data_IF_622649384632
#
_entry.id   IF_622649384632
#
_cell.length_a   1.000
_cell.length_b   1.000
_cell.length_c   1.000
_cell.angle_alpha   90.00
_cell.angle_beta   90.00
_cell.angle_gamma   90.00
#
_symmetry.space_group_name_H-M   'P 1'
#
loop_
_entity.id
_entity.type
_entity.pdbx_description
1 polymer ?
#
# COMPACT_ATOMS: atom_id res chain seq x y z
N UNK A 1 16.52 85.54 -18.50
CA UNK A 1 17.89 85.17 -17.68
C UNK A 1 17.60 83.74 -16.45
N UNK A 2 17.23 82.71 -16.83
CA UNK A 2 16.52 82.02 -16.44
C UNK A 2 17.61 80.97 -15.23
N UNK A 3 17.92 80.10 -14.01
CA UNK A 3 18.35 79.72 -13.25
C UNK A 3 17.20 78.74 -12.64
N UNK A 4 17.28 77.45 -13.20
CA UNK A 4 16.53 76.50 -12.97
C UNK A 4 16.69 76.17 -11.13
N UNK A 5 15.47 75.10 -10.94
CA UNK A 5 15.45 73.91 -9.37
C UNK A 5 15.08 73.13 -9.99
N UNK A 6 16.03 71.90 -9.46
CA UNK A 6 15.73 70.74 -10.07
C UNK A 6 14.28 69.64 -9.29
N UNK A 7 13.68 69.64 -9.52
CA UNK A 7 12.35 68.76 -8.64
C UNK A 7 12.76 67.75 -8.46
N UNK A 8 12.88 66.89 -7.59
CA UNK A 8 13.06 65.16 -7.36
C UNK A 8 11.77 64.21 -7.91
N UNK A 9 11.83 63.98 -8.84
CA UNK A 9 11.06 62.68 -9.01
C UNK A 9 11.26 61.40 -8.01
N UNK A 10 10.31 61.05 -6.92
CA UNK A 10 10.23 59.91 -6.24
C UNK A 10 9.39 58.78 -7.00
N UNK A 11 10.21 58.06 -7.61
CA UNK A 11 9.47 56.59 -8.58
C UNK A 11 9.70 55.79 -7.18
N UNK A 12 8.19 55.08 -6.67
CA UNK A 12 7.46 54.10 -5.95
C UNK A 12 7.75 53.21 -6.86
N UNK A 13 8.84 52.18 -6.59
CA UNK A 13 8.78 51.39 -6.93
C UNK A 13 7.92 49.78 -6.59
N UNK A 14 6.46 50.03 -7.11
CA UNK A 14 5.62 48.79 -6.26
C UNK A 14 6.28 47.56 -6.77
N UNK A 15 6.87 46.47 -5.73
CA UNK A 15 7.92 45.35 -5.59
C UNK A 15 6.16 44.59 -5.69
N UNK A 16 5.57 44.33 -6.53
CA UNK A 16 4.62 43.24 -6.76
C UNK A 16 5.24 41.95 -6.11
N UNK A 17 5.00 41.36 -4.69
CA UNK A 17 5.14 40.64 -3.68
C UNK A 17 4.37 39.38 -4.51
N UNK A 18 4.62 38.83 -5.36
CA UNK A 18 4.18 37.33 -6.18
C UNK A 18 3.87 36.43 -4.83
N UNK A 19 2.72 35.62 -4.55
CA UNK A 19 3.04 34.74 -3.70
C UNK A 19 3.94 33.65 -4.34
N UNK A 20 4.66 33.15 -3.92
CA UNK A 20 5.76 32.28 -4.29
C UNK A 20 4.19 31.09 -3.69
N UNK A 21 3.77 30.13 -4.54
CA UNK A 21 2.90 29.08 -4.45
C UNK A 21 3.71 28.41 -4.08
N UNK A 22 4.34 27.97 -2.54
CA UNK A 22 5.00 26.53 -2.36
C UNK A 22 4.15 25.71 -2.91
N UNK A 23 4.22 24.95 -4.12
CA UNK A 23 3.83 23.60 -4.15
C UNK A 23 4.78 22.93 -3.15
N UNK A 24 4.02 22.34 -2.46
CA UNK A 24 5.45 21.41 -1.49
C UNK A 24 5.66 19.87 -2.78
N UNK A 25 7.10 20.27 -3.29
CA UNK A 25 6.72 19.08 -4.18
C UNK A 25 7.24 17.68 -3.33
N UNK A 26 6.65 16.93 -3.46
CA UNK A 26 6.94 15.34 -2.99
C UNK A 26 8.28 15.20 -3.04
N UNK A 27 9.10 15.49 -2.04
CA UNK A 27 10.82 14.89 -1.56
C UNK A 27 10.91 13.67 -2.21
N UNK A 28 10.27 12.64 -2.10
CA UNK A 28 10.58 11.28 -2.61
C UNK A 28 10.41 10.99 -3.89
N UNK A 29 11.54 10.33 -4.05
CA UNK A 29 12.05 10.07 -5.86
C UNK A 29 12.50 8.77 -6.31
N UNK A 30 13.12 7.69 -4.86
CA UNK A 30 13.09 6.46 -5.28
C UNK A 30 11.71 5.45 -5.76
N UNK A 31 12.00 5.35 -7.18
CA UNK A 31 10.30 4.55 -7.78
C UNK A 31 10.84 3.44 -8.33
N UNK A 32 10.36 2.61 -8.58
CA UNK A 32 10.06 2.24 -9.34
C UNK A 32 9.01 1.43 -10.01
N UNK A 33 9.18 0.49 -11.43
CA UNK A 33 7.38 0.14 -11.45
C UNK A 33 8.05 -1.12 -12.58
N UNK A 34 7.78 -2.29 -12.64
CA UNK A 34 8.06 -3.73 -12.76
C UNK A 34 6.99 -4.23 -13.83
N UNK A 35 7.27 -4.43 -14.95
CA UNK A 35 6.18 -5.01 -15.44
C UNK A 35 6.43 -6.33 -15.87
N UNK A 36 6.37 -7.26 -14.75
CA UNK A 36 6.89 -8.55 -14.80
C UNK A 36 6.54 -9.60 -16.38
N UNK A 37 7.56 -10.31 -16.67
CA UNK A 37 7.88 -11.26 -17.49
C UNK A 37 7.81 -10.55 -19.26
N UNK A 38 7.90 -9.19 -19.32
CA UNK A 38 7.85 -8.32 -20.09
C UNK A 38 9.27 -8.58 -20.42
N UNK A 39 9.57 -8.53 -21.58
CA UNK A 39 11.56 -8.21 -22.47
C UNK A 39 11.53 -6.44 -22.56
N UNK A 40 10.70 -5.88 -22.86
CA UNK A 40 11.04 -4.33 -23.15
C UNK A 40 10.21 -3.70 -22.18
N UNK A 41 10.61 -2.38 -21.96
CA UNK A 41 9.65 -1.08 -21.53
C UNK A 41 8.42 -1.08 -21.91
N UNK A 42 7.76 -0.58 -21.47
CA UNK A 42 6.15 -0.28 -21.50
C UNK A 42 5.97 1.00 -21.23
N UNK A 43 5.05 1.65 -21.56
CA UNK A 43 3.76 2.66 -21.04
C UNK A 43 2.86 2.77 -21.15
N UNK A 44 2.08 2.92 -19.68
CA UNK A 44 0.71 2.88 -20.12
C UNK A 44 0.37 4.42 -20.35
N UNK A 45 -1.37 3.76 -20.67
CA UNK A 45 -2.85 5.17 -20.85
C UNK A 45 -2.21 6.77 -19.94
N UNK A 46 -1.61 6.16 -18.95
CA UNK A 46 -1.66 7.23 -18.21
C UNK A 46 -0.13 8.39 -18.29
N UNK A 47 0.94 7.85 -19.31
CA UNK A 47 2.16 8.33 -19.48
C UNK A 47 3.07 8.03 -18.35
N UNK A 48 2.96 6.79 -17.67
CA UNK A 48 4.05 6.06 -16.89
C UNK A 48 4.50 5.19 -17.47
N UNK A 49 5.81 4.79 -17.51
CA UNK A 49 7.05 4.29 -18.02
C UNK A 49 7.03 2.67 -16.71
N UNK A 50 6.72 1.70 -17.19
CA UNK A 50 6.97 0.48 -16.56
C UNK A 50 8.37 -0.39 -17.42
N UNK A 51 9.07 -0.68 -16.22
CA UNK A 51 10.73 -0.99 -16.66
C UNK A 51 10.20 -2.92 -16.93
N UNK A 52 10.98 -3.49 -17.84
CA UNK A 52 11.19 -4.89 -17.96
C UNK A 52 11.95 -5.37 -16.93
N UNK A 53 11.69 -6.80 -16.15
CA UNK A 53 12.25 -7.31 -15.29
C UNK A 53 12.98 -7.99 -15.36
N UNK A 54 14.33 -7.79 -16.52
CA UNK A 54 15.66 -8.73 -16.78
C UNK A 54 16.36 -8.84 -15.42
N UNK A 55 16.34 -7.84 -14.58
CA UNK A 55 17.71 -7.56 -13.73
C UNK A 55 16.95 -7.71 -12.70
N UNK A 56 15.70 -7.79 -11.49
CA UNK A 56 14.88 -8.06 -10.42
C UNK A 56 14.78 -9.42 -10.14
N UNK A 57 14.52 -9.99 -10.61
CA UNK A 57 14.25 -11.92 -10.21
C UNK A 57 15.21 -12.64 -10.15
N UNK A 58 15.07 -13.55 -9.25
CA UNK A 58 16.00 -14.70 -9.15
C UNK A 58 15.93 -15.89 -10.28
N UNK A 59 14.88 -16.34 -10.56
CA UNK A 59 14.49 -17.81 -11.33
C UNK A 59 12.84 -17.15 -11.95
N UNK A 60 12.26 -18.22 -12.38
CA UNK A 60 10.91 -18.30 -13.34
C UNK A 60 11.43 -18.14 -14.82
N UNK A 61 10.16 -17.99 -15.37
CA UNK A 61 9.33 -18.63 -16.61
C UNK A 61 8.44 -17.17 -17.09
N UNK A 62 8.22 -16.65 -18.30
CA UNK A 62 7.24 -15.63 -18.57
C UNK A 62 6.34 -16.47 -19.34
N UNK A 63 5.11 -15.78 -19.27
CA UNK A 63 3.81 -16.02 -20.01
C UNK A 63 2.98 -14.68 -20.21
N UNK A 64 2.17 -14.64 -21.30
CA UNK A 64 0.90 -14.00 -21.33
C UNK A 64 -0.57 -14.45 -20.90
N UNK A 65 -0.94 -13.80 -20.25
CA UNK A 65 -2.59 -14.17 -20.19
C UNK A 65 -3.19 -14.33 -21.00
N UNK A 66 -4.39 -15.46 -20.54
CA UNK A 66 -5.07 -16.33 -21.45
C UNK A 66 -6.22 -15.14 -22.49
N UNK A 67 -6.38 -14.10 -21.68
CA UNK A 67 -7.27 -12.75 -22.89
C UNK A 67 -6.65 -11.62 -22.71
N UNK A 68 -5.48 -11.38 -23.10
CA UNK A 68 -4.88 -9.97 -23.06
C UNK A 68 -5.51 -9.40 -23.46
N UNK A 69 -6.52 -9.26 -24.16
CA UNK A 69 -7.45 -7.88 -24.29
C UNK A 69 -8.37 -7.32 -23.28
N UNK A 70 -8.64 -8.38 -22.27
CA UNK A 70 -9.51 -8.17 -21.23
C UNK A 70 -9.09 -7.15 -19.99
N UNK A 71 -7.05 -6.97 -20.62
CA UNK A 71 -6.66 -5.85 -19.59
C UNK A 71 -6.41 -4.60 -20.12
N UNK A 72 -6.28 -3.49 -19.36
CA UNK A 72 -6.41 -2.38 -20.16
C UNK A 72 -4.77 -1.87 -20.62
N UNK A 73 -4.31 -2.39 -19.12
CA UNK A 73 -2.58 -1.52 -19.02
C UNK A 73 -1.61 -2.78 -19.34
N UNK A 74 -0.46 -2.66 -20.17
CA UNK A 74 0.41 -3.21 -21.11
C UNK A 74 1.31 -4.61 -19.40
N UNK A 75 1.49 -4.10 -18.69
CA UNK A 75 2.12 -4.42 -17.18
C UNK A 75 1.11 -5.47 -16.45
N UNK A 76 -0.55 -5.75 -17.14
CA UNK A 76 -1.41 -6.66 -16.34
C UNK A 76 -1.26 -7.31 -17.18
N UNK A 77 -0.51 -7.63 -19.17
CA UNK A 77 -0.90 -8.59 -19.71
C UNK A 77 0.33 -10.02 -19.71
N UNK A 78 1.45 -8.95 -19.10
CA UNK A 78 2.19 -10.15 -19.39
C UNK A 78 2.77 -10.63 -17.59
N UNK A 79 3.35 -11.94 -17.36
CA UNK A 79 3.80 -12.84 -16.27
C UNK A 79 4.56 -13.01 -15.78
N UNK A 80 5.29 -13.34 -14.78
CA UNK A 80 6.42 -13.81 -14.43
C UNK A 80 5.40 -14.79 -13.40
N UNK A 81 6.05 -16.39 -14.10
CA UNK A 81 5.78 -17.86 -12.34
C UNK A 81 7.37 -18.47 -12.40
N UNK A 82 6.89 -19.27 -11.23
CA UNK A 82 8.27 -19.80 -10.48
C UNK A 82 7.54 -21.01 -10.85
N UNK A 83 7.84 -21.77 -12.04
CA UNK A 83 7.46 -23.08 -11.94
C UNK A 83 8.45 -24.35 -10.90
N UNK A 84 7.81 -25.21 -10.53
CA UNK A 84 8.46 -26.17 -9.61
C UNK A 84 10.38 -26.18 -10.46
N UNK A 85 10.67 -26.34 -11.18
CA UNK A 85 11.98 -26.26 -11.79
C UNK A 85 12.79 -25.48 -10.95
N UNK A 86 12.04 -24.06 -10.83
CA UNK A 86 12.72 -22.64 -10.62
C UNK A 86 13.34 -22.77 -8.64
N UNK A 87 12.70 -23.67 -7.82
CA UNK A 87 12.74 -24.11 -6.47
C UNK A 87 11.19 -23.95 -5.71
N UNK A 88 11.87 -24.12 -4.78
CA UNK A 88 10.58 -23.48 -4.18
C UNK A 88 10.60 -21.63 -3.36
N UNK A 89 11.37 -21.61 -3.26
CA UNK A 89 11.59 -19.97 -3.27
C UNK A 89 12.07 -19.19 -4.20
N UNK A 90 11.63 -17.88 -4.65
CA UNK A 90 11.87 -16.86 -5.72
C UNK A 90 11.83 -15.85 -5.42
N UNK A 91 12.82 -15.09 -5.55
CA UNK A 91 12.52 -13.19 -5.02
C UNK A 91 12.50 -12.35 -6.17
N UNK A 92 12.20 -11.85 -6.20
CA UNK A 92 12.34 -10.02 -6.85
C UNK A 92 13.30 -9.02 -5.86
N UNK A 93 14.76 -8.85 -5.96
CA UNK A 93 15.23 -8.02 -5.50
C UNK A 93 15.38 -6.43 -5.83
N UNK A 94 14.65 -5.32 -5.00
CA UNK A 94 14.99 -4.12 -6.43
C UNK A 94 16.09 -3.59 -5.16
N UNK A 95 17.81 -3.21 -5.90
CA UNK A 95 18.42 -2.64 -5.49
C UNK A 95 18.20 -0.82 -5.02
N UNK A 96 19.27 -0.40 -4.73
CA UNK A 96 19.61 0.80 -4.94
C UNK A 96 18.45 1.75 -3.75
N UNK A 97 17.98 0.94 -2.94
CA UNK A 97 17.18 1.97 -1.91
C UNK A 97 17.74 2.57 -1.29
N UNK A 98 17.27 3.93 -0.66
CA UNK A 98 17.34 4.78 0.13
C UNK A 98 16.98 4.01 1.70
N UNK A 99 17.94 4.09 2.50
CA UNK A 99 17.16 3.31 3.81
C UNK A 99 15.66 4.45 4.25
N UNK A 100 14.80 4.04 4.34
CA UNK A 100 13.26 4.49 4.58
C UNK A 100 11.89 3.64 4.41
N UNK A 101 11.15 4.45 4.60
CA UNK A 101 9.67 3.63 4.22
C UNK A 101 8.98 3.99 2.84
N UNK A 102 8.28 2.46 2.27
CA UNK A 102 8.09 2.01 0.90
C UNK A 102 6.21 1.92 0.70
N UNK A 103 6.05 2.07 -0.11
CA UNK A 103 5.02 1.91 -0.65
C UNK A 103 4.78 0.75 -1.87
N UNK A 104 4.11 -0.39 -1.67
CA UNK A 104 5.05 -1.54 -2.44
C UNK A 104 3.31 -1.97 -2.55
N UNK A 105 3.33 -2.28 -3.85
CA UNK A 105 1.88 -2.77 -4.73
C UNK A 105 2.33 -3.58 -5.86
N UNK A 106 2.13 -5.06 -5.91
CA UNK A 106 1.88 -5.84 -6.60
C UNK A 106 0.38 -6.68 -7.26
N UNK A 107 0.63 -6.44 -8.46
CA UNK A 107 -0.56 -7.16 -9.46
C UNK A 107 -0.43 -8.50 -9.67
N UNK A 108 -1.61 -9.29 -9.11
CA UNK A 108 -1.37 -11.01 -9.18
C UNK A 108 -2.27 -11.48 -10.15
N UNK A 109 -2.01 -12.21 -11.30
CA UNK A 109 -3.31 -12.60 -12.13
C UNK A 109 -2.77 -14.03 -12.34
N UNK A 110 -4.06 -14.65 -12.58
CA UNK A 110 -3.74 -16.28 -13.35
C UNK A 110 -4.14 -16.13 -14.72
N UNK A 111 -5.63 -15.70 -14.89
CA UNK A 111 -6.11 -16.07 -16.19
C UNK A 111 -5.93 -16.66 -17.17
N UNK A 112 -5.94 -17.99 -16.06
CA UNK A 112 -5.90 -19.52 -16.92
C UNK A 112 -4.37 -19.00 -18.07
N UNK A 113 -3.39 -18.60 -17.69
CA UNK A 113 -2.37 -18.87 -18.17
C UNK A 113 -1.40 -20.13 -19.11
N UNK A 114 -1.29 -20.71 -18.71
CA UNK A 114 -1.48 -22.03 -18.63
C UNK A 114 -1.85 -23.36 -19.49
N UNK A 115 -3.43 -22.99 -19.42
CA UNK A 115 -4.35 -23.77 -19.81
C UNK A 115 -5.12 -24.61 -18.57
N UNK A 116 -4.56 -24.79 -17.59
CA UNK A 116 -4.73 -26.02 -16.61
C UNK A 116 -6.25 -25.65 -16.27
N UNK A 117 -6.36 -24.30 -16.05
CA UNK A 117 -8.20 -24.17 -15.11
C UNK A 117 -7.71 -24.22 -13.44
N UNK A 118 -6.57 -24.09 -12.80
CA UNK A 118 -6.33 -24.33 -11.46
C UNK A 118 -4.94 -23.39 -11.37
N UNK A 119 -5.79 -22.02 -10.69
CA UNK A 119 -5.15 -21.27 -9.92
C UNK A 119 -3.85 -21.62 -9.10
N UNK A 120 -2.89 -21.15 -8.74
CA UNK A 120 -2.01 -21.56 -8.07
C UNK A 120 -2.09 -21.24 -6.49
N UNK A 121 -1.69 -21.87 -5.53
CA UNK A 121 -1.29 -21.88 -4.18
C UNK A 121 0.29 -21.51 -3.95
N UNK A 122 0.52 -20.48 -2.90
CA UNK A 122 1.46 -19.69 -3.27
C UNK A 122 1.40 -18.84 -1.65
N UNK A 123 2.73 -18.30 -1.21
CA UNK A 123 2.82 -17.16 0.00
C UNK A 123 3.74 -16.29 -0.61
N UNK A 124 3.51 -14.85 -0.12
CA UNK A 124 4.56 -14.08 -0.72
C UNK A 124 5.03 -13.18 0.96
N UNK A 125 6.35 -13.25 0.47
CA UNK A 125 6.90 -12.36 2.21
C UNK A 125 7.70 -11.08 1.05
N UNK A 126 6.92 -9.99 2.26
CA UNK A 126 8.43 -8.68 2.35
C UNK A 126 9.64 -8.48 3.30
N UNK A 127 10.32 -8.01 3.06
CA UNK A 127 11.95 -8.61 3.93
C UNK A 127 11.54 -9.47 4.79
N UNK A 128 11.10 -10.43 4.11
CA UNK A 128 11.73 -11.96 5.13
C UNK A 128 10.06 -12.24 5.91
N UNK A 129 9.45 -11.07 5.80
CA UNK A 129 7.64 -11.15 6.87
C UNK A 129 6.63 -11.55 5.54
N UNK A 130 5.73 -12.67 6.39
CA UNK A 130 4.53 -13.07 5.36
C UNK A 130 3.80 -12.16 5.43
N UNK A 131 3.51 -11.44 3.98
CA UNK A 131 2.29 -11.06 3.87
C UNK A 131 1.00 -11.18 3.30
N UNK A 132 1.00 -12.00 2.27
CA UNK A 132 0.23 -12.70 1.37
C UNK A 132 0.02 -14.14 0.89
N UNK A 133 -0.99 -14.63 1.32
CA UNK A 133 -1.45 -16.03 1.28
C UNK A 133 -2.63 -16.17 -0.24
N UNK A 134 -2.13 -16.65 -1.31
CA UNK A 134 -2.81 -17.04 -2.43
C UNK A 134 -3.27 -18.60 -2.22
N UNK A 135 -4.34 -19.27 -2.17
CA UNK A 135 -5.01 -20.11 -1.83
C UNK A 135 -5.88 -20.86 -3.33
N UNK A 136 -5.65 -21.74 -3.62
CA UNK A 136 -6.17 -22.77 -5.01
C UNK A 136 -7.55 -23.20 -3.97
N UNK A 137 -8.80 -22.97 -4.65
CA UNK A 137 -9.32 -22.41 -6.37
C UNK A 137 -9.26 -20.95 -5.57
N UNK A 138 -8.89 -20.19 -6.44
CA UNK A 138 -8.96 -18.87 -6.31
C UNK A 138 -10.58 -18.33 -7.12
N UNK A 139 -11.42 -17.16 -6.27
CA UNK A 139 -12.62 -17.02 -6.86
C UNK A 139 -12.37 -16.71 -7.96
N UNK A 140 -13.69 -16.60 -8.58
CA UNK A 140 -13.50 -16.87 -10.48
C UNK A 140 -13.24 -15.14 -10.61
N UNK A 141 -13.69 -14.01 -10.39
CA UNK A 141 -13.23 -12.86 -10.73
C UNK A 141 -11.77 -12.60 -10.26
N UNK A 142 -11.32 -13.32 -9.07
CA UNK A 142 -9.69 -12.49 -8.87
C UNK A 142 -8.66 -13.49 -9.60
N UNK A 143 -9.49 -14.98 -9.98
CA UNK A 143 -9.22 -15.97 -11.00
C UNK A 143 -8.62 -14.77 -12.79
N UNK A 144 -9.81 -14.57 -12.88
CA UNK A 144 -9.86 -13.94 -14.50
C UNK A 144 -9.28 -12.25 -14.36
N UNK A 145 -9.52 -11.28 -12.75
CA UNK A 145 -9.33 -9.72 -13.68
C UNK A 145 -8.62 -9.53 -12.61
N UNK A 146 -7.81 -10.89 -12.17
CA UNK A 146 -6.50 -10.71 -10.99
C UNK A 146 -6.68 -9.29 -9.69
N UNK A 147 -6.11 -9.36 -8.83
CA UNK A 147 -5.96 -8.52 -7.59
C UNK A 147 -4.60 -7.39 -7.87
N UNK A 148 -4.77 -5.65 -6.68
CA UNK A 148 -3.67 -5.42 -6.88
C UNK A 148 -3.70 -5.62 -5.21
N UNK A 149 -2.53 -5.56 -4.61
CA UNK A 149 -2.38 -6.28 -3.10
C UNK A 149 -1.17 -4.71 -2.92
N UNK A 150 -1.54 -4.44 -1.91
CA UNK A 150 -0.54 -3.20 -1.44
C UNK A 150 -0.41 -2.97 -0.28
N UNK A 151 0.88 -2.44 0.61
CA UNK A 151 1.45 -2.59 1.71
C UNK A 151 2.38 -1.63 1.89
N UNK A 152 2.54 -1.21 2.97
CA UNK A 152 3.91 -0.05 3.84
C UNK A 152 5.05 -1.17 4.74
N UNK A 153 6.28 -1.00 3.93
CA UNK A 153 6.96 -1.41 5.07
C UNK A 153 8.58 -0.40 5.13
N UNK A 154 9.26 -0.99 5.40
CA UNK A 154 10.77 -0.33 5.84
C UNK A 154 11.70 -1.33 5.43
N UNK A 155 12.68 -0.44 4.36
CA UNK A 155 13.92 -1.12 3.84
C UNK A 155 15.29 -0.63 4.68
N UNK A 156 15.88 -1.02 4.91
CA UNK A 156 16.92 -0.21 5.97
C UNK A 156 18.90 -0.55 5.08
N UNK A 157 18.90 -2.21 4.41
CA UNK A 157 20.36 -2.37 4.15
C UNK A 157 20.15 -1.76 2.37
N UNK A 158 19.30 -1.23 2.26
CA UNK A 158 18.84 -1.08 0.57
C UNK A 158 18.69 -1.46 -0.51
N UNK A 159 18.46 -2.87 -0.30
CA UNK A 159 17.33 -3.48 -1.01
C UNK A 159 16.16 -3.81 -0.74
N UNK A 160 15.21 -4.01 -1.46
CA UNK A 160 13.49 -4.48 -1.32
C UNK A 160 13.81 -5.98 -1.40
N UNK A 161 13.32 -7.21 -0.50
CA UNK A 161 13.04 -8.40 -0.69
C UNK A 161 11.55 -9.00 -0.91
N UNK A 162 11.03 -9.03 -2.18
CA UNK A 162 9.85 -9.86 -1.99
C UNK A 162 10.21 -11.25 -2.53
N UNK A 163 9.70 -12.04 -1.54
CA UNK A 163 9.83 -13.62 -2.07
C UNK A 163 8.34 -14.61 -2.10
N UNK A 164 8.46 -15.28 -3.16
CA UNK A 164 7.28 -16.43 -3.59
C UNK A 164 7.80 -17.49 -2.99
N UNK A 165 6.77 -18.45 -2.22
CA UNK A 165 6.95 -19.55 -1.94
C UNK A 165 5.78 -20.24 -2.67
N UNK A 166 6.51 -21.37 -2.99
CA UNK A 166 5.68 -22.49 -4.28
C UNK A 166 4.79 -23.38 -2.87
N UNK A 167 3.46 -23.62 -3.17
CA UNK A 167 2.95 -24.14 -2.04
C UNK A 167 2.83 -25.88 -2.97
N UNK A 168 3.52 -26.93 -3.12
CA UNK A 168 3.58 -28.08 -2.90
C UNK A 168 4.37 -28.01 -4.93
N UNK A 169 3.59 -28.30 -5.65
CA UNK A 169 3.97 -28.19 -6.86
C UNK A 169 3.46 -26.67 -8.06
N UNK A 170 2.62 -26.02 -7.01
CA UNK A 170 2.06 -24.35 -7.70
C UNK A 170 3.00 -23.30 -8.05
N UNK A 171 2.84 -22.98 -9.15
CA UNK A 171 3.95 -22.09 -9.91
C UNK A 171 3.22 -20.79 -9.25
N UNK A 172 4.16 -20.20 -8.15
CA UNK A 172 3.60 -18.51 -7.85
C UNK A 172 3.51 -17.88 -9.02
N UNK A 173 2.72 -16.67 -8.98
CA UNK A 173 2.25 -15.79 -10.15
C UNK A 173 2.58 -14.55 -9.60
N UNK A 174 3.54 -13.26 -10.70
CA UNK A 174 3.28 -11.84 -10.68
C UNK A 174 2.99 -11.13 -12.03
N UNK A 175 2.62 -10.12 -12.30
CA UNK A 175 2.10 -9.84 -13.59
C UNK A 175 2.91 -8.10 -13.25
N UNK A 176 2.84 -7.44 -12.07
CA UNK A 176 3.60 -5.83 -11.86
C UNK A 176 4.17 -6.10 -10.22
N UNK A 177 4.71 -5.11 -10.51
CA UNK A 177 5.69 -4.68 -8.92
C UNK A 177 5.59 -2.72 -9.18
N UNK A 178 5.90 -2.15 -8.26
CA UNK A 178 5.66 -0.86 -7.78
C UNK A 178 5.93 -0.93 -6.61
N UNK A 179 7.49 -0.08 -6.44
CA UNK A 179 7.53 0.68 -5.14
C UNK A 179 8.40 1.96 -5.25
N UNK A 180 7.82 2.28 -4.46
CA UNK A 180 7.74 3.58 -4.04
C UNK A 180 7.87 4.44 -2.82
N UNK A 181 9.40 4.89 -2.77
CA UNK A 181 9.64 5.77 -1.45
C UNK A 181 8.45 6.55 -0.96
N UNK A 182 7.94 6.52 0.29
CA UNK A 182 7.18 7.33 0.84
C UNK A 182 7.99 8.11 2.20
N UNK A 183 7.32 9.07 2.93
CA UNK A 183 7.72 9.58 4.02
C UNK A 183 7.81 8.83 5.01
N UNK A 184 9.01 8.60 5.41
CA UNK A 184 9.11 7.72 6.96
C UNK A 184 8.05 7.86 8.13
N UNK A 185 7.25 9.05 8.37
CA UNK A 185 6.55 9.08 9.50
C UNK A 185 5.05 9.18 8.85
N UNK A 186 4.60 8.36 7.72
CA UNK A 186 3.62 8.47 7.11
C UNK A 186 2.67 7.20 8.25
N UNK A 187 1.06 7.39 7.89
CA UNK A 187 0.93 6.34 8.99
C UNK A 187 1.18 6.15 10.47
N UNK A 188 1.77 7.36 11.09
CA UNK A 188 2.26 8.00 12.45
C UNK A 188 3.30 6.24 12.58
N UNK A 189 4.11 6.39 12.01
CA UNK A 189 5.20 5.72 12.11
C UNK A 189 5.73 5.62 13.87
N UNK A 190 5.75 6.98 14.12
CA UNK A 190 6.34 8.20 15.44
C UNK A 190 5.42 6.71 16.38
N UNK A 191 4.39 6.82 16.41
CA UNK A 191 3.72 6.17 17.93
C UNK A 191 3.25 4.76 17.20
N UNK A 192 3.21 4.48 16.04
CA UNK A 192 2.71 2.45 15.86
C UNK A 192 4.27 1.99 15.71
N UNK A 193 5.55 2.45 15.49
CA UNK A 193 7.20 2.27 15.28
C UNK A 193 7.28 1.41 14.04
N UNK A 194 8.07 1.33 13.80
CA UNK A 194 8.61 0.03 12.74
C UNK A 194 9.06 -0.91 11.81
N UNK A 195 8.25 -1.73 13.39
CA UNK A 195 8.13 -2.96 13.53
C UNK A 195 7.18 -3.84 13.04
N UNK A 196 6.38 -3.19 12.33
CA UNK A 196 5.12 -3.66 11.76
C UNK A 196 5.40 -3.61 9.92
N UNK A 197 4.59 -4.23 8.85
CA UNK A 197 4.01 -3.96 7.74
C UNK A 197 2.82 -3.78 8.06
N UNK A 198 2.41 -2.73 7.17
CA UNK A 198 1.14 -2.29 6.90
C UNK A 198 -0.05 -2.77 5.58
N UNK A 199 -0.28 -3.53 6.00
CA UNK A 199 -0.73 -4.57 4.98
C UNK A 199 -2.17 -3.96 4.31
N UNK A 200 -2.55 -3.85 3.32
CA UNK A 200 -4.05 -2.85 3.08
C UNK A 200 -5.22 -3.85 3.15
N UNK A 201 -6.09 -3.61 4.15
CA UNK A 201 -7.23 -4.77 3.88
C UNK A 201 -8.26 -4.02 3.44
N UNK A 202 -8.17 -2.52 2.91
CA UNK A 202 -8.92 -1.53 2.21
C UNK A 202 -9.26 -0.37 2.61
N UNK A 203 -8.83 0.10 1.28
CA UNK A 203 -8.84 1.98 1.11
C UNK A 203 -9.86 2.74 0.46
N UNK A 204 -10.90 3.04 0.74
CA UNK A 204 -11.86 3.20 0.91
C UNK A 204 -12.01 4.61 0.20
N UNK A 205 -12.41 5.23 -0.76
CA UNK A 205 -13.17 6.31 -1.22
C UNK A 205 -15.03 6.57 -1.02
N UNK A 206 -15.69 7.23 -0.13
CA UNK A 206 -16.91 7.40 -0.01
C UNK A 206 -17.90 8.63 -1.01
N UNK A 207 -18.92 8.36 -1.61
CA UNK A 207 -19.29 8.85 -2.57
C UNK A 207 -18.71 9.00 -3.88
N UNK A 208 -18.24 8.01 -4.55
CA UNK A 208 -17.31 8.13 -5.48
C UNK A 208 -17.30 6.38 -6.09
N UNK A 209 -16.99 6.16 -7.53
CA UNK A 209 -16.48 5.17 -7.56
C UNK A 209 -15.01 5.31 -7.48
N UNK A 210 -14.22 3.94 -7.71
CA UNK A 210 -12.86 3.64 -7.81
C UNK A 210 -12.07 4.39 -8.50
N UNK A 211 -10.95 5.52 -7.88
CA UNK A 211 -9.85 6.07 -8.44
C UNK A 211 -8.47 5.83 -7.95
N UNK A 212 -7.42 6.32 -8.72
CA UNK A 212 -5.65 6.04 -8.66
C UNK A 212 -5.65 5.10 -9.57
N UNK A 213 -3.89 4.75 -9.45
CA UNK A 213 -3.36 4.08 -10.66
C UNK A 213 -3.96 2.91 -10.53
N UNK A 214 -4.58 2.59 -12.26
CA UNK A 214 -4.96 1.12 -12.43
C UNK A 214 -6.42 1.02 -12.83
N UNK A 215 -6.56 2.53 -12.47
CA UNK A 215 -8.61 3.03 -12.21
C UNK A 215 -8.47 4.08 -12.89
N UNK A 216 -7.87 5.62 -12.64
CA UNK A 216 -7.80 6.70 -13.27
C UNK A 216 -6.54 7.59 -13.62
N UNK A 217 -6.65 8.42 -14.48
CA UNK A 217 -5.68 9.48 -14.43
C UNK A 217 -5.34 10.36 -13.16
N UNK A 218 -6.02 10.07 -11.50
CA UNK A 218 -6.30 10.80 -10.84
C UNK A 218 -4.82 10.61 -9.81
N UNK A 219 -4.10 11.91 -9.65
CA UNK A 219 -2.86 11.52 -9.20
C UNK A 219 -3.14 11.59 -7.26
N UNK A 220 -1.68 11.05 -6.71
CA UNK A 220 -1.59 10.60 -5.35
C UNK A 220 -0.44 10.50 -5.06
N UNK A 221 0.44 11.32 -4.31
CA UNK A 221 2.03 11.46 -4.08
C UNK A 221 2.50 10.14 -4.16
N UNK A 222 1.75 9.09 -3.12
CA UNK A 222 2.00 7.27 -2.53
C UNK A 222 1.99 6.76 -3.87
N UNK A 223 0.80 7.13 -4.97
CA UNK A 223 0.29 6.27 -5.74
C UNK A 223 -0.63 4.79 -5.11
N UNK A 224 -1.09 5.64 -4.17
CA UNK A 224 -2.41 4.98 -3.95
C UNK A 224 -3.86 4.67 -4.44
N UNK A 225 -4.31 3.46 -4.83
CA UNK A 225 -5.82 3.54 -5.28
C UNK A 225 -6.95 2.97 -4.35
N UNK A 226 -8.17 3.98 -4.66
CA UNK A 226 -9.03 3.67 -3.61
C UNK A 226 -9.96 3.50 -4.41
N UNK A 227 -11.22 2.35 -4.16
CA UNK A 227 -11.96 1.62 -4.05
C UNK A 227 -13.08 2.46 -3.70
N UNK A 228 -14.12 1.99 -4.18
CA UNK A 228 -16.01 2.72 -4.01
C UNK A 228 -16.17 2.07 -2.67
N UNK A 229 -16.42 2.64 -1.81
CA UNK A 229 -17.16 2.20 -0.88
C UNK A 229 -18.00 1.31 -0.29
N UNK A 230 -18.80 1.68 -1.72
CA UNK A 230 -19.88 0.71 -1.44
C UNK A 230 -20.59 -0.63 -1.20
N UNK A 231 -19.25 -1.80 -2.38
CA UNK A 231 -19.45 -2.79 -1.27
C UNK A 231 -19.48 -3.28 -0.20
N UNK A 232 -18.46 -2.74 0.76
CA UNK A 232 -17.87 -2.75 1.99
C UNK A 232 -19.06 -2.36 3.08
N UNK A 233 -19.99 -1.45 2.79
CA UNK A 233 -20.95 -0.96 3.26
C UNK A 233 -22.26 -1.44 3.59
N UNK A 234 -22.72 -2.02 4.95
CA UNK A 234 -23.69 -3.19 5.28
C UNK A 234 -25.28 -2.34 4.77
N UNK A 235 -25.92 -3.22 4.25
CA UNK A 235 -27.01 -2.52 3.74
C UNK A 235 -28.09 -2.18 4.92
N UNK A 236 -28.34 -0.77 5.07
CA UNK A 236 -29.48 -0.88 6.03
C UNK A 236 -30.33 -0.26 5.73
N UNK A 237 -32.00 -0.62 5.47
CA UNK A 237 -32.70 -0.46 5.08
C UNK A 237 -33.52 0.91 5.56
N UNK A 238 -33.01 1.48 6.47
CA UNK A 238 -33.22 2.72 7.88
C UNK A 238 -32.32 3.61 7.43
N UNK A 239 -31.29 3.49 6.74
CA UNK A 239 -30.28 4.91 6.33
C UNK A 239 -30.84 5.21 5.10
N UNK A 240 -31.04 6.51 4.71
CA UNK A 240 -30.81 7.06 3.68
C UNK A 240 -29.72 7.46 3.57
N UNK A 241 -28.86 7.09 3.02
CA UNK A 241 -26.90 7.54 2.45
C UNK A 241 -27.30 8.31 1.49
N UNK A 242 -26.42 9.54 1.41
CA UNK A 242 -26.65 10.59 0.32
C UNK A 242 -25.33 10.50 -0.75
N UNK A 243 -24.60 10.45 -1.36
CA UNK A 243 -23.08 11.09 -2.07
C UNK A 243 -23.35 12.65 -2.12
N UNK A 244 -22.77 13.33 -1.46
CA UNK A 244 -22.37 15.05 -1.78
C UNK A 244 -20.84 14.42 -2.49
N UNK A 245 -20.61 15.57 -3.24
CA UNK A 245 -19.48 16.36 -3.71
C UNK A 245 -19.63 17.63 -3.94
N UNK A 246 -18.35 18.29 -3.98
CA UNK A 246 -18.10 19.80 -4.25
C UNK A 246 -17.11 19.63 -5.19
N UNK A 247 -17.12 20.95 -6.11
CA UNK A 247 -15.77 21.63 -6.91
C UNK A 247 -14.54 22.36 -5.75
N UNK A 248 -15.27 23.15 -4.95
CA UNK A 248 -14.84 23.75 -3.80
C UNK A 248 -12.87 23.22 -3.95
N UNK A 249 -12.71 24.01 -3.72
CA UNK A 249 -11.12 23.36 -3.13
C UNK A 249 -10.98 23.39 -1.91
N UNK A 250 -10.72 22.41 -1.53
CA UNK A 250 -10.28 21.55 0.33
C UNK A 250 -9.18 21.63 0.59
N UNK A 251 -8.86 22.50 1.63
CA UNK A 251 -7.44 22.80 2.66
C UNK A 251 -6.82 21.63 3.14
N UNK A 252 -5.50 21.55 3.66
CA UNK A 252 -5.29 20.67 4.37
C UNK A 252 -5.02 19.30 4.07
N UNK A 253 -5.33 19.22 2.32
CA UNK A 253 -4.53 18.46 1.20
C UNK A 253 -3.43 18.48 1.19
N UNK A 254 -3.02 17.07 0.80
CA UNK A 254 -1.50 16.78 -0.30
C UNK A 254 -0.60 17.58 1.24
N UNK A 255 -0.59 17.08 2.81
CA UNK A 255 0.39 17.86 3.68
C UNK A 255 1.15 16.16 3.97
N UNK A 256 2.11 16.16 4.60
CA UNK A 256 2.98 15.83 5.39
C UNK A 256 2.58 15.33 6.68
N UNK A 257 2.88 13.97 6.78
CA UNK A 257 3.57 12.95 6.70
C UNK A 257 2.85 12.07 5.19
N UNK A 258 1.36 12.58 5.12
CA UNK A 258 0.29 11.22 3.91
C UNK A 258 0.78 11.38 2.98
N UNK A 259 0.19 12.75 2.70
CA UNK A 259 0.00 13.43 1.44
C UNK A 259 -1.31 13.09 0.52
N UNK A 260 -2.42 13.64 1.24
CA UNK A 260 -3.71 12.37 0.89
C UNK A 260 -4.18 13.46 0.11
N UNK A 261 -4.77 13.20 -0.62
CA UNK A 261 -4.99 13.65 -2.26
C UNK A 261 -6.17 14.16 -2.31
N UNK A 262 -6.54 15.47 -2.43
CA UNK A 262 -7.47 16.53 -2.29
C UNK A 262 -8.95 16.02 -3.10
N UNK A 263 -8.67 14.96 -4.32
CA UNK A 263 -10.16 14.11 -4.62
C UNK A 263 -10.50 13.78 -3.63
N UNK A 264 -9.79 12.62 -2.29
CA UNK A 264 -10.54 12.00 -1.42
C UNK A 264 -11.41 12.54 -0.69
N UNK A 265 -11.48 14.08 -0.47
CA UNK A 265 -12.24 15.15 0.36
C UNK A 265 -13.00 15.62 -0.60
N UNK A 266 -13.29 15.41 -1.85
CA UNK A 266 -14.49 16.25 -2.24
C UNK A 266 -15.52 15.86 -2.53
N UNK A 267 -15.71 14.02 -2.43
CA UNK A 267 -16.65 13.13 -2.03
C UNK A 267 -17.06 12.93 -0.91
N UNK A 268 -18.04 12.95 -0.20
CA UNK A 268 -18.66 12.02 0.80
C UNK A 268 -19.63 11.50 0.75
N UNK A 269 -20.08 10.43 1.86
CA UNK A 269 -21.50 9.67 1.84
C UNK A 269 -22.01 11.10 3.47
N UNK A 270 -23.08 11.17 3.65
CA UNK A 270 -23.90 11.34 4.63
C UNK A 270 -25.47 10.87 4.91
N UNK A 271 -25.28 10.44 5.92
CA UNK A 271 -26.32 9.47 6.70
C UNK A 271 -27.04 10.17 8.07
N UNK A 272 -28.51 10.56 8.12
CA UNK A 272 -29.18 10.78 9.51
C UNK A 272 -29.16 9.82 9.88
N UNK A 273 -29.34 7.86 9.61
CA UNK A 273 -29.00 6.93 10.45
C UNK A 273 -27.36 6.91 10.67
N UNK A 274 -27.13 5.52 11.28
CA UNK A 274 -25.90 5.04 11.09
C UNK A 274 -25.25 4.11 9.83
N UNK A 275 -24.04 5.34 9.65
CA UNK A 275 -23.19 4.27 8.83
C UNK A 275 -22.40 3.45 9.25
N UNK A 276 -22.53 2.06 8.83
CA UNK A 276 -21.92 1.10 9.08
C UNK A 276 -21.34 0.54 7.57
N UNK A 277 -19.66 -0.19 8.07
CA UNK A 277 -19.37 -0.87 7.51
C UNK A 277 -18.57 -2.36 7.94
N UNK A 278 -18.43 -3.56 7.47
CA UNK A 278 -17.98 -4.76 7.95
C UNK A 278 -16.45 -4.69 6.90
N UNK A 279 -16.35 -5.09 7.37
CA UNK A 279 -14.44 -5.19 7.07
C UNK A 279 -14.12 -6.82 7.12
N UNK A 280 -13.51 -7.12 5.79
CA UNK A 280 -12.79 -8.39 6.31
C UNK A 280 -11.15 -8.30 6.78
N UNK A 281 -11.18 -8.96 7.62
CA UNK A 281 -9.42 -8.98 8.54
C UNK A 281 -9.82 -10.06 8.53
N UNK A 282 -8.20 -10.62 9.51
CA UNK A 282 -7.76 -11.71 9.83
C UNK A 282 -7.51 -11.56 11.36
N UNK A 283 -8.23 -13.15 12.24
CA UNK A 283 -8.14 -12.66 13.62
C UNK A 283 -6.54 -12.58 13.93
N UNK A 284 -6.25 -12.47 15.29
CA UNK A 284 -5.10 -12.39 16.07
C UNK A 284 -4.08 -11.87 15.64
N UNK A 285 -4.36 -10.33 14.91
CA UNK A 285 -3.98 -8.90 14.10
C UNK A 285 -4.56 -7.71 14.50
N UNK A 286 -3.48 -6.79 14.80
CA UNK A 286 -3.85 -5.60 15.17
C UNK A 286 -4.19 -4.27 13.91
N UNK A 287 -5.46 -3.60 14.13
CA UNK A 287 -5.42 -3.51 12.66
C UNK A 287 -5.64 -1.23 12.96
N UNK A 288 -4.99 -0.71 11.91
CA UNK A 288 -4.85 0.79 12.21
C UNK A 288 -6.10 1.10 11.28
N UNK A 289 -6.82 1.87 11.80
CA UNK A 289 -7.86 2.28 11.16
C UNK A 289 -8.12 3.90 10.99
N UNK A 290 -7.92 4.12 9.19
CA UNK A 290 -7.52 6.05 9.27
C UNK A 290 -9.05 6.21 8.96
N UNK A 291 -9.89 7.37 9.24
CA UNK A 291 -10.96 7.83 9.08
C UNK A 291 -10.59 9.49 8.50
N UNK A 292 -11.26 9.24 7.04
CA UNK A 292 -11.09 10.37 6.40
C UNK A 292 -12.35 11.58 6.43
N UNK A 293 -12.55 13.02 6.62
CA UNK A 293 -13.80 13.81 6.96
C UNK A 293 -13.01 15.09 5.99
N UNK A 294 -14.61 15.65 5.40
CA UNK A 294 -14.44 17.12 5.14
C UNK A 294 -15.95 17.69 5.20
N UNK A 295 -16.22 18.96 6.09
CA UNK A 295 -17.08 19.53 6.58
C UNK A 295 -17.47 20.04 4.84
N UNK A 296 -18.31 19.44 3.91
CA UNK A 296 -18.40 19.91 2.12
C UNK A 296 -20.11 20.22 2.07
N UNK A 297 -20.50 19.80 2.84
CA UNK A 297 -22.41 20.52 3.05
C UNK A 297 -22.66 21.90 3.46
N UNK A 298 -22.63 23.05 2.24
CA UNK A 298 -22.59 23.87 2.56
C UNK A 298 -24.07 24.35 3.90
N UNK A 299 -24.88 23.10 4.09
CA UNK A 299 -25.46 23.36 5.64
C UNK A 299 -25.44 23.90 6.75
N UNK A 300 -23.82 22.91 6.95
CA UNK A 300 -23.06 23.22 8.28
C UNK A 300 -22.50 24.28 8.02
N UNK A 301 -22.69 25.04 9.03
CA UNK A 301 -21.86 26.51 8.98
C UNK A 301 -21.43 27.38 10.44
N UNK A 302 -21.29 26.23 11.30
CA UNK A 302 -21.20 26.41 12.30
C UNK A 302 -20.55 25.03 13.31
N UNK A 303 -19.84 25.25 14.34
CA UNK A 303 -19.45 23.48 15.31
C UNK A 303 -20.97 23.80 15.99
N UNK A 304 -21.32 22.49 16.40
CA UNK A 304 -22.02 21.39 17.17
C UNK A 304 -23.40 21.22 16.08
N UNK A 305 -23.31 21.57 14.44
CA UNK A 305 -24.42 21.31 13.80
C UNK A 305 -24.16 19.62 13.36
N UNK A 306 -23.04 19.57 13.11
CA UNK A 306 -22.91 17.91 13.00
C UNK A 306 -21.72 17.57 13.70
N UNK A 307 -22.54 16.02 14.87
CA UNK A 307 -21.55 15.42 15.88
C UNK A 307 -21.92 14.25 15.60
N UNK A 308 -21.21 13.24 15.47
CA UNK A 308 -21.28 11.76 15.37
C UNK A 308 -20.36 10.94 16.56
N UNK A 309 -20.74 9.74 16.75
CA UNK A 309 -19.78 8.85 17.09
C UNK A 309 -18.97 8.33 16.63
N UNK A 310 -17.80 7.54 16.64
CA UNK A 310 -17.47 6.18 16.00
C UNK A 310 -17.27 4.69 16.95
N UNK A 311 -17.96 3.91 16.67
CA UNK A 311 -17.82 2.67 16.70
C UNK A 311 -16.93 1.95 16.64
N UNK A 312 -16.06 0.99 16.95
CA UNK A 312 -15.27 0.20 16.28
C UNK A 312 -15.35 -1.17 17.12
N UNK A 313 -15.66 -2.39 16.44
CA UNK A 313 -16.51 -3.36 17.29
C UNK A 313 -17.44 -2.97 18.27
N UNK A 314 -18.47 -2.00 17.99
CA UNK A 314 -19.09 -1.60 19.20
C UNK A 314 -18.85 -0.75 20.36
N UNK A 315 -17.49 -0.70 20.38
CA UNK A 315 -16.77 1.04 21.03
C UNK A 315 -17.07 1.62 20.61
N UNK A 316 -17.22 2.73 21.56
CA UNK A 316 -16.97 4.22 21.22
C UNK A 316 -15.79 4.31 21.00
N UNK A 317 -14.69 5.19 20.13
CA UNK A 317 -14.01 5.43 20.45
C UNK A 317 -13.62 6.58 19.89
N UNK A 318 -14.68 7.34 19.63
CA UNK A 318 -14.12 9.09 19.59
C UNK A 318 -15.74 9.80 19.03
N UNK A 319 -15.48 10.79 19.67
CA UNK A 319 -16.61 11.84 19.02
C UNK A 319 -15.93 12.57 18.02
N UNK A 320 -16.51 12.94 17.06
CA UNK A 320 -16.33 14.05 15.92
C UNK A 320 -17.32 14.75 15.49
N UNK A 321 -16.95 16.21 15.57
CA UNK A 321 -17.30 17.50 15.06
C UNK A 321 -15.93 18.18 14.00
N UNK A 322 -16.39 17.95 12.74
CA UNK A 322 -15.31 17.95 12.06
C UNK A 322 -15.51 19.76 11.42
N UNK A 323 -16.47 20.66 11.68
CA UNK A 323 -16.49 22.30 11.58
C UNK A 323 -15.70 22.45 13.06
N UNK A 324 -15.71 21.61 13.88
CA UNK A 324 -15.32 22.44 15.17
C UNK A 324 -13.80 22.43 15.10
N UNK A 325 -13.48 21.05 14.51
CA UNK A 325 -11.78 20.60 14.23
C UNK A 325 -11.04 21.36 13.36
N UNK A 326 -11.88 21.56 12.16
CA UNK A 326 -11.02 22.09 10.79
C UNK A 326 -11.96 22.99 10.22
N UNK A 327 -13.53 23.34 10.43
CA UNK A 327 -13.91 24.41 9.49
C UNK A 327 -14.41 23.64 8.40
N UNK A 328 -15.13 24.46 7.68
CA UNK A 328 -15.95 24.45 6.35
C UNK A 328 -14.76 24.09 5.37
N UNK A 329 -14.72 22.85 4.08
CA UNK A 329 -13.81 22.75 2.83
C UNK A 329 -12.60 22.57 3.23
N UNK A 330 -12.07 21.68 4.34
CA UNK A 330 -10.74 21.44 5.02
C UNK A 330 -10.92 19.86 5.30
N UNK A 331 -9.63 19.29 5.18
CA UNK A 331 -9.23 18.04 5.46
C UNK A 331 -9.22 17.63 6.83
N UNK A 332 -9.56 16.94 7.40
CA UNK A 332 -9.62 16.12 8.82
C UNK A 332 -9.81 14.94 8.46
N UNK A 333 -8.35 14.40 9.21
CA UNK A 333 -8.55 12.94 9.32
C UNK A 333 -7.61 12.32 10.94
N UNK A 334 -8.17 11.07 11.12
CA UNK A 334 -8.51 10.69 12.72
C UNK A 334 -8.18 9.41 12.32
N UNK A 335 -7.16 8.74 13.30
CA UNK A 335 -6.74 7.52 12.94
C UNK A 335 -6.80 6.25 14.54
N UNK A 336 -7.24 5.07 14.60
CA UNK A 336 -7.53 4.14 15.73
C UNK A 336 -6.35 3.25 15.59
N UNK A 337 -6.33 2.17 16.52
CA UNK A 337 -5.84 0.91 16.36
C UNK A 337 -6.69 -0.07 17.26
N UNK A 338 -7.14 -0.98 16.60
CA UNK A 338 -8.12 -2.26 17.16
C UNK A 338 -6.97 -3.27 17.51
N UNK A 339 -7.37 -3.08 18.60
CA UNK A 339 -6.23 -4.33 19.36
C UNK A 339 -6.39 -5.80 19.28
N UNK A 340 -5.77 -6.94 18.81
CA UNK A 340 -5.50 -8.35 19.07
C UNK A 340 -7.48 -9.02 18.69
N UNK A 341 -7.60 -8.57 17.12
CA UNK A 341 -9.05 -8.78 16.82
C UNK A 341 -9.29 -10.45 16.77
N UNK A 342 -10.20 -10.81 17.71
CA UNK A 342 -10.32 -12.26 17.60
C UNK A 342 -11.70 -12.61 16.70
N UNK A 343 -12.17 -11.96 15.67
CA UNK A 343 -13.22 -11.97 14.09
C UNK A 343 -12.34 -12.22 13.24
N UNK A 344 -12.97 -12.35 12.21
CA UNK A 344 -12.64 -12.04 11.08
C UNK A 344 -13.26 -11.28 10.00
N UNK A 345 -13.89 -10.48 11.04
CA UNK A 345 -14.54 -9.47 10.58
C UNK A 345 -14.46 -7.97 11.56
N UNK A 346 -14.43 -6.96 11.22
CA UNK A 346 -14.00 -5.48 11.58
C UNK A 346 -15.36 -4.82 11.30
N UNK A 347 -16.02 -4.41 12.57
CA UNK A 347 -17.51 -3.23 12.06
C UNK A 347 -17.09 -2.25 12.69
N UNK A 348 -17.41 -0.72 11.91
CA UNK A 348 -16.82 0.08 11.80
C UNK A 348 -18.21 1.09 11.42
N UNK A 349 -18.54 1.91 12.67
CA UNK A 349 -19.95 2.85 12.40
C UNK A 349 -20.03 4.05 12.88
N UNK A 350 -20.82 4.90 12.35
CA UNK A 350 -20.78 6.31 12.67
C UNK A 350 -22.29 6.75 12.75
N UNK A 351 -21.65 7.27 14.19
CA UNK A 351 -23.76 6.98 14.75
C UNK A 351 -24.14 8.92 15.32
N UNK A 352 -24.76 9.29 14.34
CA UNK A 352 -25.56 10.40 14.42
C UNK A 352 -25.83 10.71 15.81
N UNK A 353 -25.36 11.83 16.39
CA UNK A 353 -25.49 12.17 17.61
C UNK A 353 -26.30 13.89 17.51
N UNK A 354 -25.78 14.27 16.93
CA UNK A 354 -26.51 15.94 16.41
C UNK A 354 -26.33 15.92 14.42
N UNK A 355 -27.70 16.10 14.04
CA UNK A 355 -27.27 16.34 12.64
C UNK A 355 -27.57 14.93 11.69
N UNK A 356 -26.14 14.63 10.81
CA UNK A 356 -25.90 13.23 10.13
C UNK A 356 -24.80 13.17 10.01
N UNK A 357 -23.71 11.78 9.97
CA UNK A 357 -22.76 11.49 10.24
C UNK A 357 -22.78 11.83 8.47
N UNK A 358 -21.18 12.07 8.74
CA UNK A 358 -20.56 12.23 7.08
C UNK A 358 -19.35 11.75 7.28
N UNK A 359 -18.90 11.04 6.06
CA UNK A 359 -17.13 10.24 6.01
C UNK A 359 -16.97 10.60 4.37
N UNK A 360 -15.92 10.65 4.30
CA UNK A 360 -14.68 11.15 3.12
C UNK A 360 -14.19 9.69 2.64
N UNK A 361 -13.79 8.81 3.28
CA UNK A 361 -12.66 7.71 3.08
C UNK A 361 -12.59 6.85 4.33
N UNK A 362 -12.10 6.14 4.42
CA UNK A 362 -12.05 5.04 5.43
C UNK A 362 -10.55 4.16 4.95
N UNK A 363 -9.50 3.87 5.66
CA UNK A 363 -8.47 3.11 5.28
C UNK A 363 -8.55 1.67 6.00
N UNK A 364 -7.57 0.74 6.33
CA UNK A 364 -7.84 -0.08 7.01
C UNK A 364 -6.64 -1.09 6.65
N UNK A 365 -5.76 -1.06 7.75
CA UNK A 365 -4.52 -1.95 7.74
C UNK A 365 -4.27 -3.04 8.65
N UNK A 366 -3.70 -4.22 7.95
CA UNK A 366 -3.01 -4.85 9.30
C UNK A 366 -2.18 -4.63 9.74
N UNK A 367 -1.61 -4.44 10.92
CA UNK A 367 -0.10 -4.47 11.71
C UNK A 367 0.45 -5.92 11.46
N UNK A 368 0.58 -6.40 10.72
CA UNK A 368 2.20 -7.52 10.24
C UNK A 368 3.01 -7.44 11.24
N UNK A 369 3.50 -7.77 12.43
CA UNK A 369 4.71 -7.58 12.86
C UNK A 369 5.64 -8.36 12.01
N UNK A 370 7.04 -7.93 11.89
CA UNK A 370 8.21 -7.86 11.26
C UNK A 370 8.66 -9.19 11.91
N UNK A 371 8.85 -10.75 10.96
CA UNK A 371 9.68 -11.77 11.07
C UNK A 371 11.08 -11.00 11.34
N UNK A 372 12.05 -12.14 12.17
CA UNK A 372 13.38 -11.71 12.87
C UNK A 372 14.02 -12.13 11.55
N UNK A 373 15.21 -10.98 11.08
CA UNK A 373 15.75 -11.11 9.86
C UNK A 373 17.28 -11.57 10.29
N UNK A 374 17.95 -12.36 9.39
CA UNK A 374 19.35 -12.98 9.32
C UNK A 374 20.09 -11.96 10.29
N UNK A 375 21.10 -11.92 11.20
CA UNK A 375 22.18 -10.88 11.46
C UNK A 375 22.90 -10.58 10.01
N UNK A 376 22.95 -8.99 9.79
CA UNK A 376 23.72 -8.87 8.47
C UNK A 376 24.77 -9.38 8.01
N UNK A 377 25.61 -9.34 8.95
CA UNK A 377 27.65 -9.86 9.13
C UNK A 377 27.14 -11.54 8.09
N UNK A 378 25.71 -12.00 8.73
CA UNK A 378 25.77 -13.42 7.89
C UNK A 378 25.23 -13.76 6.71
N UNK A 379 24.14 -12.64 6.50
CA UNK A 379 23.75 -12.47 5.41
C UNK A 379 24.62 -12.13 4.27
N UNK A 380 25.66 -11.32 4.37
CA UNK A 380 26.65 -10.83 3.81
C UNK A 380 28.05 -12.47 3.32
N UNK A 381 27.92 -12.87 4.54
CA UNK A 381 28.78 -13.66 4.38
C UNK A 381 28.20 -15.22 3.29
N UNK A 382 26.76 -15.68 3.81
CA UNK A 382 26.21 -16.30 3.56
C UNK A 382 25.75 -16.03 1.37
N UNK A 383 25.78 -15.00 1.37
CA UNK A 383 25.77 -14.36 0.01
C UNK A 383 26.98 -14.05 -0.87
N UNK A 384 28.19 -13.98 -0.60
CA UNK A 384 29.49 -13.94 -0.80
C UNK A 384 29.97 -15.71 -1.39
N UNK A 385 29.19 -16.50 -0.51
CA UNK A 385 29.40 -18.24 -0.61
C UNK A 385 28.55 -18.73 -1.34
N UNK A 386 27.08 -18.46 -1.58
CA UNK A 386 26.12 -18.64 -2.80
C UNK A 386 27.16 -18.26 -4.42
N UNK A 387 27.95 -17.08 -4.38
CA UNK A 387 28.29 -16.87 -5.29
C UNK A 387 29.60 -17.58 -5.69
N UNK A 388 30.43 -17.59 -4.59
CA UNK A 388 31.64 -18.69 -4.98
C UNK A 388 31.33 -19.60 -5.04
N UNK A 389 30.34 -19.86 -4.59
CA UNK A 389 30.18 -21.89 -4.88
C UNK A 389 29.52 -22.09 -6.69
N UNK A 390 28.74 -20.60 -6.72
CA UNK A 390 27.65 -20.95 -8.25
C UNK A 390 26.55 -21.56 -7.65
N UNK A 391 26.07 -21.66 -6.60
CA UNK A 391 24.51 -22.02 -6.12
C UNK A 391 23.81 -21.42 -6.70
N UNK A 392 23.10 -22.65 -7.43
CA UNK A 392 21.95 -22.50 -8.55
C UNK A 392 21.01 -21.40 -7.43
N UNK A 393 19.51 -20.50 -8.47
CA UNK A 393 18.70 -20.20 -7.48
C UNK A 393 17.53 -20.51 -7.12
N UNK A 394 17.47 -22.20 -8.22
CA UNK A 394 16.63 -23.38 -7.93
C UNK A 394 17.05 -24.06 -6.20
N UNK A 395 18.05 -24.18 -5.96
CA UNK A 395 18.45 -24.56 -4.71
C UNK A 395 17.83 -24.01 -3.31
N UNK A 396 17.03 -22.70 -3.50
CA UNK A 396 16.11 -22.11 -2.51
C UNK A 396 16.53 -21.34 -1.60
N UNK A 397 17.99 -20.77 -2.22
CA UNK A 397 19.07 -20.06 -1.49
C UNK A 397 18.55 -18.47 -2.17
N UNK A 398 17.46 -17.95 -1.73
CA UNK A 398 17.24 -16.51 -2.37
C UNK A 398 16.66 -15.75 -1.12
N UNK A 399 17.03 -14.64 -0.85
CA UNK A 399 16.01 -13.59 -0.36
C UNK A 399 17.12 -14.25 1.36
N UNK A 400 16.39 -13.74 2.22
CA UNK A 400 17.37 -13.70 3.82
C UNK A 400 17.23 -15.43 3.77
N UNK A 401 18.32 -15.33 4.17
CA UNK A 401 19.04 -17.25 4.67
C UNK A 401 17.82 -17.94 5.97
N UNK A 402 17.21 -17.04 6.67
CA UNK A 402 16.64 -17.63 7.92
C UNK A 402 15.44 -16.97 7.62
N UNK A 403 14.64 -16.64 6.80
CA UNK A 403 13.44 -15.90 6.70
C UNK A 403 12.67 -16.51 5.65
N UNK A 404 11.28 -16.97 5.85
CA UNK A 404 10.54 -16.18 7.20
C UNK A 404 11.21 -17.84 8.11
N UNK A 405 10.95 -17.18 9.80
CA UNK A 405 11.31 -17.80 10.78
C UNK A 405 10.80 -19.36 11.17
N UNK A 406 9.72 -19.26 10.86
CA UNK A 406 8.73 -20.08 11.32
C UNK A 406 8.59 -21.35 10.56
N UNK A 407 9.02 -21.29 9.33
CA UNK A 407 8.95 -22.68 8.40
C UNK A 407 9.72 -23.05 7.29
N UNK A 408 10.56 -21.70 6.71
CA UNK A 408 11.61 -22.09 5.49
C UNK A 408 13.15 -21.11 5.83
N UNK A 409 13.60 -21.76 5.43
CA UNK A 409 15.55 -21.54 5.31
C UNK A 409 15.64 -22.36 4.27
N UNK A 410 17.40 -21.64 4.13
CA UNK A 410 17.98 -21.63 2.99
C UNK A 410 17.98 -23.43 3.07
N UNK A 411 18.06 -23.89 1.86
CA UNK A 411 18.03 -25.19 2.36
C UNK A 411 19.29 -25.75 2.42
N UNK A 412 19.39 -26.85 3.69
CA UNK A 412 21.00 -27.19 4.53
C UNK A 412 21.38 -26.25 5.29
N UNK A 413 21.05 -25.34 6.04
CA UNK A 413 21.56 -24.31 6.78
C UNK A 413 20.44 -24.71 8.19
N UNK A 414 20.59 -24.34 9.15
CA UNK A 414 19.84 -24.31 10.52
C UNK A 414 20.25 -23.33 11.20
N UNK A 415 19.18 -22.35 11.41
CA UNK A 415 18.99 -20.93 12.25
C UNK A 415 18.41 -21.26 13.52
N UNK A 416 18.65 -20.44 14.37
CA UNK A 416 18.32 -19.74 15.92
C UNK A 416 18.05 -18.41 16.11
N UNK A 417 17.43 -18.05 16.88
CA UNK A 417 17.21 -16.94 17.52
C UNK A 417 18.61 -16.17 18.80
N UNK A 418 18.68 -15.12 18.23
CA UNK A 418 19.84 -14.96 19.14
C UNK A 418 19.66 -14.76 20.36
N UNK A 419 20.52 -14.40 21.56
CA UNK A 419 20.23 -14.40 22.95
C UNK A 419 18.86 -13.35 23.40
N UNK A 420 18.55 -12.43 22.71
CA UNK A 420 18.17 -11.05 23.03
C UNK A 420 16.51 -11.68 22.13
N UNK A 421 16.30 -11.96 20.91
CA UNK A 421 15.20 -12.78 19.96
C UNK A 421 14.79 -11.25 18.99
N UNK A 422 16.25 -10.58 18.89
CA UNK A 422 16.12 -9.32 17.76
C UNK A 422 16.84 -10.13 16.63
N UNK A 423 17.10 -11.15 16.19
CA UNK A 423 17.56 -11.70 15.17
C UNK A 423 18.20 -13.11 15.31
N UNK A 424 18.14 -14.01 14.05
CA UNK A 424 18.58 -15.39 13.91
C UNK A 424 20.03 -15.24 12.90
N UNK A 425 20.26 -16.15 14.03
CA UNK A 425 21.79 -16.69 13.78
C UNK A 425 21.55 -18.33 12.76
N UNK A 426 22.90 -18.12 11.83
CA UNK A 426 22.90 -19.21 11.13
C UNK A 426 23.69 -20.17 11.80
N UNK A 427 23.69 -21.45 12.76
CA UNK A 427 24.70 -21.68 13.82
C UNK A 427 25.21 -23.33 13.34
N UNK A 428 24.75 -23.51 11.66
CA UNK A 428 25.23 -24.96 10.89
C UNK A 428 24.60 -24.47 9.91
N UNK A 429 25.54 -25.92 8.73
CA UNK A 429 25.30 -25.08 7.68
C UNK A 429 26.08 -26.73 7.12
N UNK A 430 25.00 -27.99 6.56
CA UNK A 430 25.78 -28.93 6.53
C UNK A 430 25.90 -29.10 4.54
N UNK A 431 26.60 -29.77 4.62
CA UNK A 431 27.58 -29.69 2.93
C UNK A 431 27.13 -30.82 2.70
N UNK A 432 26.83 -31.74 3.02
CA UNK A 432 26.40 -33.45 2.32
C UNK A 432 25.33 -33.23 1.48
N UNK A 433 24.77 -31.56 1.17
CA UNK A 433 23.50 -31.77 0.19
C UNK A 433 23.72 -30.67 -1.09
N UNK A 434 25.49 -30.55 -1.07
CA UNK A 434 25.88 -29.73 -2.45
C UNK A 434 27.09 -31.22 -2.99
#
# INVERSE_FOLDING_TARGET
MSLLSPSSFFFLSLLLVLPLSLASSYPYKASYRIDCGSATSTTDPFNTTWQADDRYYTSGATSIVSEPLHFRFPHEKTLRYFPPSSGKKNCYIIPNLPPGRYYIRTFTVYDNYDGKSHSPSFDVSVEGTLVFSWRSPWPEGLARDGAYSDLFAFVKDGELDLCFYSFATDPPVIASLEVQQIDPLSYDAATIGNNHILVNYGRLTSGSNQWGPGFSNDADDFGRSWQSDAASRSPNAKSSIKSVTTRERITNTNQPPNYYPMKLYQTAIVSSGAIQYNLAVDAKLDYLIWFHFAEIDSSVTKAGQRVFDILVNDKNVTRVDIFNSVGSFAAYSWHYVAKNLSSTELTVKLVPVVGAALISGLENYALVPNDLSTVPEQVIAMRALKESLRVPDRMGWNGDPCAPTNWDAWEGITCHPNKDETAVVISQMNSSLW
#
